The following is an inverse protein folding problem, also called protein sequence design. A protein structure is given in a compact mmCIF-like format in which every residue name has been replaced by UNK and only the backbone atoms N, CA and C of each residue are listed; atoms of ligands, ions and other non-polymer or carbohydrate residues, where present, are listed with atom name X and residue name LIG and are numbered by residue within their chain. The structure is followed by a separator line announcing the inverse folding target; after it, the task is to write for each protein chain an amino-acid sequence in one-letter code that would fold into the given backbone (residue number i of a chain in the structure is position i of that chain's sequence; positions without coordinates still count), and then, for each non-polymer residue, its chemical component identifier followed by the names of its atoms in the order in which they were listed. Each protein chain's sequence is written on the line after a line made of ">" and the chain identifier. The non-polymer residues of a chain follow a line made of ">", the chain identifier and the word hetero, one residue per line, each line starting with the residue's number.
data_IF_909032291728
#
_entry.id   IF_909032291728
#
_cell.length_a   1.000
_cell.length_b   1.000
_cell.length_c   1.000
_cell.angle_alpha   90.00
_cell.angle_beta   90.00
_cell.angle_gamma   90.00
#
_symmetry.space_group_name_H-M   'P 1'
#
loop_
_entity.id
_entity.type
_entity.pdbx_description
1 polymer ?
#
# COMPACT_ATOMS: atom_id res chain seq x y z
N UNK A 1 -21.44 10.17 7.96
CA UNK A 1 -21.30 10.52 6.28
C UNK A 1 -22.22 9.02 6.21
N UNK A 2 -23.04 8.60 6.27
CA UNK A 2 -23.78 7.23 6.32
C UNK A 2 -24.63 7.39 5.64
N UNK A 3 -25.73 8.15 5.57
CA UNK A 3 -27.20 8.88 4.24
C UNK A 3 -27.06 8.47 3.31
N UNK A 4 -25.93 8.81 2.35
CA UNK A 4 -25.61 8.94 0.63
C UNK A 4 -25.32 7.41 0.81
N UNK A 5 -24.91 6.45 1.48
CA UNK A 5 -24.54 5.17 1.20
C UNK A 5 -25.45 4.31 0.75
N UNK A 6 -26.58 4.27 1.83
CA UNK A 6 -27.55 3.73 1.54
C UNK A 6 -28.75 3.62 0.54
N UNK A 7 -28.82 5.10 0.06
CA UNK A 7 -29.48 5.10 -1.07
C UNK A 7 -29.33 4.64 -2.35
N UNK A 8 -27.86 4.98 -2.29
CA UNK A 8 -27.11 4.48 -3.47
C UNK A 8 -27.63 2.95 -3.31
N UNK A 9 -27.04 2.48 -2.84
CA UNK A 9 -26.95 0.39 -2.51
C UNK A 9 -28.19 0.16 -2.99
N UNK A 10 -29.72 1.21 -2.54
CA UNK A 10 -31.09 0.84 -2.91
C UNK A 10 -31.19 0.93 -4.46
N UNK A 11 -30.60 1.94 -4.91
CA UNK A 11 -30.51 2.41 -6.22
C UNK A 11 -29.75 1.35 -7.22
N UNK A 12 -28.85 0.58 -6.89
CA UNK A 12 -28.16 -0.60 -7.75
C UNK A 12 -28.77 -2.31 -7.34
N UNK A 13 -29.85 -2.09 -6.44
CA UNK A 13 -30.57 -3.24 -5.84
C UNK A 13 -31.75 -2.92 -6.77
N UNK A 14 -32.76 -1.98 -7.00
CA UNK A 14 -33.42 -1.76 -7.84
C UNK A 14 -33.30 -2.35 -8.95
N UNK A 15 -32.10 -1.36 -9.71
CA UNK A 15 -31.66 -1.63 -10.89
C UNK A 15 -31.43 -3.06 -11.49
N UNK A 16 -30.36 -3.77 -10.62
CA UNK A 16 -30.36 -5.16 -10.74
C UNK A 16 -31.51 -6.04 -10.63
N UNK A 17 -32.59 -5.75 -9.48
CA UNK A 17 -34.03 -6.25 -10.01
C UNK A 17 -34.73 -6.24 -10.77
N UNK A 18 -34.58 -5.05 -11.54
CA UNK A 18 -35.71 -4.92 -12.70
C UNK A 18 -34.93 -5.32 -14.20
N UNK A 19 -33.31 -5.26 -14.08
CA UNK A 19 -32.92 -6.11 -15.10
C UNK A 19 -33.04 -8.06 -15.29
N UNK A 20 -33.46 -8.22 -14.19
CA UNK A 20 -33.11 -9.70 -13.62
C UNK A 20 -35.09 -9.87 -14.30
N UNK A 21 -36.02 -9.03 -14.00
CA UNK A 21 -37.44 -8.99 -14.21
C UNK A 21 -37.35 -9.17 -15.45
N UNK A 22 -36.89 -8.38 -16.56
CA UNK A 22 -36.83 -7.54 -17.91
C UNK A 22 -36.18 -9.12 -18.85
N UNK A 23 -35.43 -10.06 -17.80
CA UNK A 23 -34.71 -11.77 -18.19
C UNK A 23 -36.13 -12.64 -18.20
N UNK A 24 -36.95 -12.43 -17.28
CA UNK A 24 -37.63 -13.47 -17.20
C UNK A 24 -38.89 -13.12 -17.96
N UNK A 25 -39.60 -11.88 -18.17
CA UNK A 25 -40.64 -11.53 -18.86
C UNK A 25 -40.25 -11.12 -20.28
N UNK A 26 -39.26 -11.34 -20.79
CA UNK A 26 -38.96 -10.76 -22.38
C UNK A 26 -37.73 -11.53 -22.69
N UNK A 27 -38.04 -13.20 -23.07
CA UNK A 27 -36.96 -13.15 -23.35
C UNK A 27 -37.25 -14.42 -24.71
N UNK A 28 -35.93 -12.80 -25.72
CA UNK A 28 -35.42 -12.68 -26.82
C UNK A 28 -34.22 -12.80 -26.54
N UNK A 29 -33.01 -13.14 -27.41
CA UNK A 29 -31.94 -13.28 -27.57
C UNK A 29 -30.70 -12.07 -27.05
N UNK A 30 -31.21 -10.97 -28.17
CA UNK A 30 -31.15 -9.51 -27.54
C UNK A 30 -31.09 -8.94 -26.71
N UNK A 31 -32.53 -9.37 -26.40
CA UNK A 31 -33.03 -8.26 -24.64
C UNK A 31 -31.85 -9.20 -23.31
N UNK A 32 -31.90 -11.01 -23.70
CA UNK A 32 -30.77 -11.70 -22.71
C UNK A 32 -29.33 -11.07 -22.91
N UNK A 33 -28.62 -10.89 -24.15
CA UNK A 33 -27.21 -10.55 -24.28
C UNK A 33 -27.12 -8.48 -23.57
N UNK A 34 -28.26 -8.20 -24.22
CA UNK A 34 -28.13 -6.56 -22.95
C UNK A 34 -28.42 -6.49 -21.85
N UNK A 35 -29.10 -8.29 -21.40
CA UNK A 35 -29.40 -7.67 -20.00
C UNK A 35 -28.37 -8.34 -19.02
N UNK A 36 -27.70 -8.87 -19.52
CA UNK A 36 -26.53 -9.87 -19.31
C UNK A 36 -25.27 -8.96 -18.77
N UNK A 37 -24.92 -7.84 -20.06
CA UNK A 37 -23.54 -7.24 -20.19
C UNK A 37 -23.68 -6.09 -18.88
N UNK A 38 -25.38 -5.66 -19.09
CA UNK A 38 -25.45 -3.98 -17.91
C UNK A 38 -25.54 -4.72 -16.44
N UNK A 39 -25.97 -5.93 -16.29
CA UNK A 39 -25.61 -6.70 -15.04
C UNK A 39 -24.03 -6.55 -14.78
N UNK A 40 -23.52 -7.23 -15.77
CA UNK A 40 -21.38 -7.06 -15.37
C UNK A 40 -21.40 -6.37 -15.10
N UNK A 41 -21.63 -4.79 -15.94
CA UNK A 41 -21.19 -3.20 -15.83
C UNK A 41 -21.65 -3.00 -14.28
N UNK A 42 -23.12 -3.14 -14.04
CA UNK A 42 -23.11 -2.80 -12.44
C UNK A 42 -22.06 -3.67 -11.26
N UNK A 43 -22.21 -4.98 -11.76
CA UNK A 43 -21.23 -5.74 -10.53
C UNK A 43 -19.88 -5.16 -10.54
N UNK A 44 -19.08 -4.77 -11.54
CA UNK A 44 -17.88 -4.25 -11.81
C UNK A 44 -17.60 -2.85 -11.51
N UNK A 45 -18.72 -1.75 -11.05
CA UNK A 45 -19.04 -0.60 -10.75
C UNK A 45 -19.50 -0.51 -9.32
N UNK A 46 -19.67 -2.06 -8.79
CA UNK A 46 -20.10 -2.25 -7.22
C UNK A 46 -18.79 -2.42 -6.69
N UNK A 47 -17.67 -3.42 -7.57
CA UNK A 47 -16.41 -4.17 -7.11
C UNK A 47 -15.73 -2.90 -7.09
N UNK A 48 -15.60 -2.38 -7.93
CA UNK A 48 -14.29 -0.35 -7.97
C UNK A 48 -15.32 0.52 -6.83
N UNK A 49 -16.21 0.49 -6.84
CA UNK A 49 -16.64 1.39 -5.33
C UNK A 49 -16.31 0.25 -3.63
N UNK A 50 -16.26 -0.53 -4.03
CA UNK A 50 -16.03 -1.50 -2.63
C UNK A 50 -14.33 -1.58 -2.36
N UNK A 51 -14.01 -1.70 -3.45
CA UNK A 51 -12.55 -1.67 -3.43
C UNK A 51 -11.78 -0.07 -3.09
N UNK A 52 -12.70 1.03 -3.13
CA UNK A 52 -12.28 2.32 -3.02
C UNK A 52 -12.63 2.79 -1.79
N UNK A 53 -13.73 1.95 -0.77
CA UNK A 53 -14.16 2.24 0.01
C UNK A 53 -13.89 0.74 1.47
N UNK A 54 -13.36 0.12 1.27
CA UNK A 54 -12.72 -0.97 2.14
C UNK A 54 -11.01 -0.12 3.38
N UNK A 55 -11.63 0.12 3.96
CA UNK A 55 -10.27 0.79 4.32
C UNK A 55 -9.78 -0.35 4.57
N UNK A 56 -8.49 0.14 4.16
CA UNK A 56 -7.23 -1.33 4.14
C UNK A 56 -6.32 -1.13 5.02
N UNK A 57 -6.70 -3.09 5.49
CA UNK A 57 -6.37 -2.58 6.92
C UNK A 57 -5.26 -2.64 7.21
N UNK A 58 -4.70 -1.99 8.03
CA UNK A 58 -3.08 -1.68 8.41
C UNK A 58 -2.83 -2.52 9.94
N UNK A 59 -1.89 -3.64 9.64
CA UNK A 59 -1.66 -4.78 10.68
C UNK A 59 -0.14 -4.29 10.86
N UNK A 60 0.27 -4.68 11.83
CA UNK A 60 1.67 -4.07 12.66
C UNK A 60 2.27 -5.53 13.44
N UNK A 61 3.37 -5.95 12.72
CA UNK A 61 4.26 -6.25 13.39
C UNK A 61 5.36 -5.82 14.41
N UNK A 62 5.30 -5.53 15.68
CA UNK A 62 6.39 -5.01 16.72
C UNK A 62 7.66 -5.52 16.56
N UNK A 63 7.43 -6.94 16.32
CA UNK A 63 9.02 -7.37 16.60
C UNK A 63 10.12 -7.35 15.46
N UNK A 64 9.27 -7.08 14.65
CA UNK A 64 9.79 -6.63 12.86
C UNK A 64 10.26 -5.61 12.53
N UNK A 65 9.16 -4.91 13.31
CA UNK A 65 8.87 -2.92 12.49
C UNK A 65 8.46 -3.12 11.29
N UNK A 66 7.27 -3.98 10.97
CA UNK A 66 6.72 -4.06 9.40
C UNK A 66 5.19 -3.59 9.59
N UNK A 67 5.23 -2.56 8.87
CA UNK A 67 3.59 -2.46 8.52
C UNK A 67 3.23 -2.98 7.29
N UNK A 68 2.06 -3.95 7.64
CA UNK A 68 1.36 -4.30 6.68
C UNK A 68 -0.09 -3.38 6.21
N UNK A 69 -0.27 -3.19 4.78
CA UNK A 69 -1.47 -2.69 4.44
C UNK A 69 -2.48 -3.70 3.95
N UNK A 70 -3.15 -4.55 4.35
CA UNK A 70 -4.07 -5.44 3.61
C UNK A 70 -5.30 -4.99 2.73
N UNK A 71 -5.06 -4.92 1.93
CA UNK A 71 -6.86 -4.32 0.94
C UNK A 71 -7.40 -6.04 0.10
N UNK A 72 -8.31 -5.36 -0.03
CA UNK A 72 -9.46 -6.52 -0.75
C UNK A 72 -8.66 -7.73 -1.72
N UNK A 73 -7.92 -7.20 -2.36
CA UNK A 73 -6.99 -7.99 -3.71
C UNK A 73 -5.35 -7.83 -3.50
N UNK A 74 -5.10 -6.90 -2.15
CA UNK A 74 -3.55 -6.70 -2.21
C UNK A 74 -3.24 -6.43 -0.95
N UNK A 75 -1.99 -7.11 -0.79
CA UNK A 75 -1.23 -6.99 0.44
C UNK A 75 0.43 -6.14 -0.13
N UNK A 76 0.59 -4.81 0.88
CA UNK A 76 1.31 -4.16 0.88
C UNK A 76 1.84 -4.41 2.27
N UNK A 77 3.67 -5.09 2.09
CA UNK A 77 4.58 -4.41 3.39
C UNK A 77 5.03 -3.22 3.28
N UNK A 78 5.54 -2.77 4.06
CA UNK A 78 6.09 -1.74 4.41
C UNK A 78 7.03 -1.87 5.32
N UNK A 79 8.92 -1.54 5.06
CA UNK A 79 9.84 -1.36 5.88
C UNK A 79 10.51 -0.11 5.99
N UNK A 80 10.47 0.40 6.88
CA UNK A 80 11.26 2.25 6.55
C UNK A 80 12.49 2.18 8.14
N UNK A 81 13.67 3.04 7.39
CA UNK A 81 14.81 3.12 7.50
C UNK A 81 15.01 4.61 7.89
N UNK A 82 15.72 5.24 9.16
CA UNK A 82 15.61 6.24 9.40
C UNK A 82 17.51 6.63 9.80
N UNK A 83 17.52 7.84 8.89
CA UNK A 83 18.87 8.67 9.11
C UNK A 83 18.88 9.27 10.53
N UNK A 84 19.18 8.72 11.64
CA UNK A 84 19.53 9.25 13.01
C UNK A 84 20.55 11.24 12.85
N UNK A 85 19.93 12.10 13.46
CA UNK A 85 20.56 12.97 13.22
C UNK A 85 21.20 13.62 12.15
N UNK A 86 20.40 13.74 11.25
CA UNK A 86 20.99 14.57 9.78
C UNK A 86 21.26 15.77 10.14
N UNK A 87 22.21 16.31 9.80
CA UNK A 87 22.35 17.87 9.83
C UNK A 87 22.05 18.76 8.87
N UNK A 88 21.60 19.73 9.51
CA UNK A 88 20.65 20.96 7.92
C UNK A 88 22.17 20.94 7.07
N UNK A 89 21.38 20.28 5.72
CA UNK A 89 22.27 20.81 4.70
C UNK A 89 22.97 19.61 4.02
N UNK A 90 22.15 18.26 4.49
CA UNK A 90 22.98 17.25 4.18
C UNK A 90 22.55 16.59 2.27
N UNK A 91 23.45 16.03 1.55
CA UNK A 91 22.95 16.21 -0.04
C UNK A 91 22.23 14.62 -0.15
N UNK A 92 21.00 14.45 0.11
CA UNK A 92 20.20 13.59 -0.08
C UNK A 92 20.52 12.84 -1.14
N UNK A 93 21.09 13.60 -2.46
CA UNK A 93 21.19 12.91 -3.65
C UNK A 93 22.48 11.70 -3.56
N UNK A 94 23.29 11.88 -3.09
CA UNK A 94 24.54 10.99 -3.11
C UNK A 94 24.08 10.17 -2.28
N UNK A 95 23.12 9.75 -0.88
CA UNK A 95 22.67 8.72 -0.47
C UNK A 95 21.74 8.05 -1.65
N UNK A 96 20.35 8.92 -1.93
CA UNK A 96 19.50 8.45 -3.30
C UNK A 96 20.12 7.75 -4.57
N UNK A 97 21.68 7.95 -4.70
CA UNK A 97 22.18 7.56 -5.65
C UNK A 97 22.74 5.85 -5.41
N UNK A 98 23.46 6.16 -4.14
CA UNK A 98 24.07 4.68 -3.72
C UNK A 98 23.23 3.92 -3.32
N UNK A 99 22.02 4.26 -2.93
CA UNK A 99 20.56 2.87 -2.60
C UNK A 99 19.88 3.09 -3.18
N UNK A 100 19.35 3.66 -4.67
CA UNK A 100 19.02 3.67 -6.03
C UNK A 100 19.81 2.18 -6.75
N UNK A 101 21.13 2.74 -6.41
CA UNK A 101 21.67 1.45 -7.09
C UNK A 101 22.50 0.19 -6.55
N UNK A 102 22.15 -0.19 -5.08
CA UNK A 102 22.04 -1.00 -4.67
C UNK A 102 20.34 -1.73 -4.76
N UNK A 103 19.39 -1.23 -4.46
CA UNK A 103 18.09 -2.07 -4.41
C UNK A 103 17.84 -2.03 -6.17
N UNK A 104 18.43 -1.11 -7.05
CA UNK A 104 17.68 -1.68 -8.59
C UNK A 104 18.24 -2.95 -9.25
N UNK A 105 19.38 -3.34 -9.07
CA UNK A 105 20.10 -4.74 -8.92
C UNK A 105 18.56 -5.75 -8.47
N UNK A 106 18.43 -5.43 -6.78
CA UNK A 106 17.10 -6.42 -6.89
C UNK A 106 16.10 -6.34 -6.95
N UNK A 107 15.49 -5.20 -7.78
CA UNK A 107 14.25 -4.69 -8.14
C UNK A 107 14.24 -5.25 -9.52
N UNK A 108 15.40 -5.58 -10.16
CA UNK A 108 15.28 -6.22 -11.53
C UNK A 108 15.20 -7.51 -11.27
N UNK A 109 15.73 -8.67 -10.33
CA UNK A 109 15.10 -9.84 -9.91
C UNK A 109 13.78 -10.28 -9.13
N UNK A 110 12.94 -9.04 -8.78
CA UNK A 110 11.78 -9.27 -7.88
C UNK A 110 10.92 -7.79 -8.65
N UNK A 111 9.16 -8.47 -9.10
CA UNK A 111 8.61 -7.55 -8.66
C UNK A 111 7.96 -7.14 -7.85
N UNK A 112 7.19 -6.12 -7.62
CA UNK A 112 6.21 -5.32 -6.49
C UNK A 112 7.44 -4.62 -5.70
N UNK A 113 8.47 -4.32 -5.78
CA UNK A 113 9.04 -3.93 -5.33
C UNK A 113 9.16 -1.89 -5.68
N UNK A 114 8.97 -1.44 -4.25
CA UNK A 114 8.79 0.23 -4.40
C UNK A 114 9.78 0.79 -3.43
N UNK A 115 10.74 1.75 -3.93
CA UNK A 115 11.40 2.22 -3.03
C UNK A 115 10.95 3.71 -2.84
N UNK A 116 10.88 4.37 -1.76
CA UNK A 116 10.17 5.81 -1.26
C UNK A 116 11.24 6.49 -0.25
N UNK A 117 11.65 8.06 -0.47
CA UNK A 117 12.02 8.65 -0.19
C UNK A 117 11.09 9.29 1.08
N UNK A 118 11.13 9.71 2.25
CA UNK A 118 10.36 10.64 2.85
C UNK A 118 11.32 11.42 4.06
N UNK A 119 10.93 12.25 4.08
CA UNK A 119 11.23 13.51 5.31
C UNK A 119 9.89 13.61 6.42
N UNK A 120 10.04 13.49 7.49
CA UNK A 120 9.03 13.66 8.71
C UNK A 120 9.63 14.52 9.65
N UNK A 121 9.01 15.58 9.56
CA UNK A 121 8.95 16.98 9.98
C UNK A 121 7.97 16.91 11.09
N UNK A 122 8.15 16.42 12.68
CA UNK A 122 7.49 16.32 13.27
C UNK A 122 6.85 17.89 13.90
N UNK A 123 5.29 18.42 13.99
CA UNK A 123 4.77 19.50 14.55
C UNK A 123 5.29 20.28 16.20
N UNK A 124 5.82 18.76 17.03
CA UNK A 124 6.97 19.43 18.04
C UNK A 124 8.67 19.59 18.42
N UNK A 125 8.89 20.10 18.56
CA UNK A 125 10.45 20.58 19.04
C UNK A 125 11.71 19.24 18.78
N UNK A 126 10.54 18.19 18.41
CA UNK A 126 11.66 17.00 17.80
C UNK A 126 12.05 17.23 16.47
N UNK A 127 13.21 16.40 16.39
CA UNK A 127 14.26 16.30 15.03
C UNK A 127 13.22 16.29 13.91
N UNK A 128 13.85 16.60 12.77
CA UNK A 128 13.28 16.75 11.32
C UNK A 128 14.34 14.94 11.32
N UNK A 129 13.64 14.12 10.78
CA UNK A 129 14.07 12.33 10.72
C UNK A 129 14.14 12.66 8.76
N UNK A 130 14.91 12.03 8.38
CA UNK A 130 14.69 11.45 7.48
C UNK A 130 14.75 10.05 7.08
N UNK A 131 14.25 9.25 6.07
CA UNK A 131 14.47 8.16 5.75
C UNK A 131 14.08 7.49 4.34
N UNK A 132 13.90 6.40 4.32
CA UNK A 132 13.40 5.57 3.05
C UNK A 132 13.07 4.54 3.21
N UNK A 133 11.68 4.42 2.53
CA UNK A 133 11.10 2.88 2.84
C UNK A 133 10.64 1.94 1.90
N UNK A 134 11.20 1.13 1.78
CA UNK A 134 10.70 -0.39 0.62
C UNK A 134 9.58 -0.51 1.32
N UNK A 135 8.68 -1.09 0.33
CA UNK A 135 7.83 -1.55 0.17
C UNK A 135 7.35 -2.75 -0.88
N UNK A 136 6.66 -3.97 -0.35
CA UNK A 136 6.21 -5.18 -1.56
C UNK A 136 4.69 -5.63 -1.27
N UNK A 137 4.24 -5.22 -3.06
CA UNK A 137 2.86 -5.92 -3.33
C UNK A 137 2.96 -7.19 -3.62
N UNK A 138 2.19 -7.73 -3.19
CA UNK A 138 1.64 -8.84 -3.28
C UNK A 138 -0.18 -9.30 -3.96
N UNK A 139 -0.59 -9.96 -4.38
CA UNK A 139 -2.11 -10.19 -4.74
C UNK A 139 -2.34 -10.76 -3.60
N UNK A 140 -3.43 -10.69 -2.66
CA UNK A 140 -3.91 -11.29 -1.64
C UNK A 140 -4.60 -12.32 -2.11
N UNK A 141 -3.93 -13.35 -2.18
CA UNK A 141 -4.59 -14.96 -2.66
C UNK A 141 -4.08 -15.11 -0.91
N UNK A 142 -5.44 -16.11 -0.33
CA UNK A 142 -5.05 -17.05 0.79
C UNK A 142 -4.15 -17.42 0.63
N UNK A 143 -2.77 -17.62 0.89
CA UNK A 143 -1.87 -18.39 1.47
C UNK A 143 -1.01 -17.84 2.14
N UNK A 144 -1.06 -18.42 3.47
CA UNK A 144 0.21 -18.27 4.40
C UNK A 144 1.74 -18.68 3.94
N UNK A 145 2.34 -18.97 3.17
CA UNK A 145 3.09 -19.23 2.51
C UNK A 145 3.48 -18.11 1.82
N UNK A 146 2.57 -17.63 0.88
CA UNK A 146 2.78 -16.34 0.24
C UNK A 146 3.39 -15.34 1.01
N UNK A 147 2.55 -14.97 2.52
CA UNK A 147 2.98 -14.04 3.34
C UNK A 147 4.00 -13.75 3.71
N UNK A 148 4.20 -15.15 4.10
CA UNK A 148 5.55 -15.70 4.77
C UNK A 148 6.94 -15.50 3.74
N UNK A 149 6.50 -15.48 2.48
CA UNK A 149 7.82 -15.06 2.06
C UNK A 149 7.66 -13.76 1.25
N UNK A 150 6.71 -12.96 1.56
CA UNK A 150 6.77 -11.86 1.23
C UNK A 150 7.45 -10.81 2.46
N UNK A 151 7.37 -11.52 3.30
CA UNK A 151 7.64 -10.95 4.62
C UNK A 151 9.71 -11.00 5.17
N UNK A 152 9.37 -12.44 4.35
CA UNK A 152 11.33 -12.60 3.95
C UNK A 152 11.74 -11.38 3.15
N UNK A 153 11.03 -11.36 1.97
CA UNK A 153 11.42 -10.52 1.04
C UNK A 153 11.65 -8.86 1.92
N UNK A 154 10.89 -8.67 1.94
CA UNK A 154 10.71 -7.46 2.22
C UNK A 154 11.55 -6.82 3.74
N UNK A 155 11.91 -8.03 4.72
CA UNK A 155 12.99 -8.08 5.79
C UNK A 155 14.46 -8.21 5.15
N UNK A 156 14.79 -9.07 4.16
CA UNK A 156 16.02 -8.91 3.74
C UNK A 156 16.27 -7.21 2.61
N UNK A 157 14.73 -6.81 1.75
CA UNK A 157 15.36 -5.56 1.67
C UNK A 157 15.11 -4.56 2.55
N UNK A 158 15.00 -4.56 3.64
CA UNK A 158 15.21 -3.47 4.65
C UNK A 158 16.77 -3.86 5.40
N UNK A 159 17.51 -5.08 4.97
CA UNK A 159 18.81 -5.06 5.20
C UNK A 159 19.30 -4.42 4.05
N UNK A 160 19.43 -4.89 2.77
CA UNK A 160 19.91 -4.14 1.89
C UNK A 160 19.77 -2.37 2.06
N UNK A 161 18.44 -1.99 2.44
CA UNK A 161 18.39 -0.77 2.51
C UNK A 161 19.32 0.03 3.14
N UNK A 162 19.24 -0.88 4.61
CA UNK A 162 19.75 -0.50 5.69
C UNK A 162 21.40 -0.49 5.65
N UNK A 163 21.96 -1.30 5.07
CA UNK A 163 23.53 -1.35 4.22
C UNK A 163 23.79 -0.25 3.30
N UNK A 164 23.19 -0.05 2.43
CA UNK A 164 23.13 0.77 1.71
C UNK A 164 23.19 2.20 2.11
N UNK A 165 21.95 2.67 3.05
CA UNK A 165 22.61 3.83 4.08
C UNK A 165 23.48 4.43 4.96
N UNK A 166 23.74 3.20 5.19
CA UNK A 166 25.49 3.12 6.32
C UNK A 166 25.96 3.48 5.40
N UNK A 167 26.21 2.86 3.76
CA UNK A 167 27.25 2.86 3.06
C UNK A 167 27.42 4.34 2.62
N UNK A 168 26.21 5.23 2.25
CA UNK A 168 26.10 6.19 1.94
C UNK A 168 26.79 7.92 3.04
N UNK A 169 26.61 7.01 4.51
CA UNK A 169 26.74 8.05 5.29
C UNK A 169 27.11 7.17 6.70
N UNK A 170 28.71 6.93 6.37
CA UNK A 170 28.85 5.58 7.31
C UNK A 170 28.99 6.41 9.21
N UNK A 171 28.95 7.86 9.19
CA UNK A 171 29.34 8.79 9.90
C UNK A 171 27.76 8.97 10.69
N UNK A 172 26.79 8.31 10.17
CA UNK A 172 25.86 8.09 10.45
C UNK A 172 25.18 6.99 11.08
N UNK A 173 23.94 7.55 12.06
CA UNK A 173 23.39 6.07 12.81
C UNK A 173 21.92 5.22 11.67
N UNK A 174 21.67 4.93 11.06
CA UNK A 174 20.49 3.89 10.44
C UNK A 174 20.13 3.53 11.73
N UNK A 175 18.59 3.81 12.02
CA UNK A 175 18.09 2.99 12.98
C UNK A 175 16.29 2.62 12.04
N UNK A 176 15.88 1.45 12.89
CA UNK A 176 14.46 1.04 11.84
C UNK A 176 13.51 2.20 12.66
N UNK A 177 12.63 2.09 11.67
CA UNK A 177 11.17 3.40 11.96
C UNK A 177 10.17 3.15 12.84
N UNK A 178 10.27 3.77 13.86
CA UNK A 178 9.10 3.09 14.79
C UNK A 178 7.90 2.75 14.08
N UNK A 179 7.18 1.66 14.20
CA UNK A 179 5.77 1.85 13.61
C UNK A 179 4.55 3.15 13.55
N UNK A 180 4.57 3.87 14.65
CA UNK A 180 4.05 5.28 14.74
C UNK A 180 4.29 5.80 13.67
N UNK A 181 5.59 5.98 13.58
CA UNK A 181 5.92 6.64 12.20
C UNK A 181 5.99 6.89 11.07
N UNK A 182 6.18 4.59 10.89
CA UNK A 182 5.67 4.23 9.19
C UNK A 182 4.19 4.48 8.72
N UNK A 183 3.46 4.39 10.19
CA UNK A 183 1.87 4.56 9.90
C UNK A 183 1.73 6.34 9.53
N UNK A 184 1.90 6.53 10.13
CA UNK A 184 1.75 8.10 10.15
C UNK A 184 2.34 9.08 8.02
N UNK A 185 3.87 8.46 7.99
CA UNK A 185 4.00 8.71 6.50
C UNK A 185 2.76 7.71 5.85
N UNK A 186 2.74 6.68 6.15
CA UNK A 186 1.33 5.43 5.11
C UNK A 186 0.12 6.49 4.89
N UNK A 187 -0.23 7.34 5.60
CA UNK A 187 -1.24 8.30 5.86
C UNK A 187 -1.14 9.33 5.20
N UNK A 188 -0.19 9.71 4.81
CA UNK A 188 0.31 11.43 3.70
C UNK A 188 0.88 12.61 5.43
N UNK A 189 1.22 11.94 6.32
CA UNK A 189 1.09 12.53 7.20
C UNK A 189 0.70 13.33 8.49
N UNK A 190 -0.61 13.03 8.09
CA UNK A 190 -1.55 13.54 9.18
C UNK A 190 -2.00 12.73 9.92
N UNK A 191 -1.67 12.47 11.18
CA UNK A 191 -1.91 11.83 12.01
C UNK A 191 -1.64 12.91 13.07
N UNK A 192 -3.03 13.58 13.95
CA UNK A 192 -3.51 14.22 14.83
C UNK A 192 -3.65 12.57 15.68
#
# INVERSE_FOLDING_TARGET
>A
MSRFSSLAWLLCAAVLAAWSLRLIFTPSLLVTIESLMGIIVILVVIALVRTRLDPAQVYVDRNKEIVARVGLFRVELFAARLLAHVPLGIDLSHSATTVLAAMSERYERSSGGKLSFFVWRPLTNDSTSIGMMVSRESWSIPGLLRMKKLTEEILEDAFVLEGAMRAAYPHLRVAEAPVGLTKSILRGGLMQ
#
